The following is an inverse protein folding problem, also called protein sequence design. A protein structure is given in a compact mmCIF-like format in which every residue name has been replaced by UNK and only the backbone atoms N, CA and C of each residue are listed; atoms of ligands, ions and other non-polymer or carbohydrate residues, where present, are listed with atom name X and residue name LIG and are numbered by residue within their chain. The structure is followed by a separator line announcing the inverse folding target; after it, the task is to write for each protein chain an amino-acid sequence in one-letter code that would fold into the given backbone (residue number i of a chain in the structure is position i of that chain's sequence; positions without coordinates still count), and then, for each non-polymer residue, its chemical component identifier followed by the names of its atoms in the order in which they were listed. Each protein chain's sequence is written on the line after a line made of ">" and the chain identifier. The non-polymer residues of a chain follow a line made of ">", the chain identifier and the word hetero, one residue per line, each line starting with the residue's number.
data_IF_834616717666
#
_entry.id   IF_834616717666
#
_cell.length_a   1.000
_cell.length_b   1.000
_cell.length_c   1.000
_cell.angle_alpha   90.00
_cell.angle_beta   90.00
_cell.angle_gamma   90.00
#
_symmetry.space_group_name_H-M   'P 1'
#
loop_
_entity.id
_entity.type
_entity.pdbx_description
1 polymer ?
#
# COMPACT_ATOMS: atom_id res chain seq x y z
N UNK A 1 -9.49 4.32 -22.60
CA UNK A 1 -9.93 5.92 -23.08
C UNK A 1 -11.25 5.27 -22.70
N UNK A 2 -11.97 6.00 -21.26
CA UNK A 2 -12.88 6.32 -21.02
C UNK A 2 -12.99 7.48 -19.94
N UNK A 3 -13.32 8.41 -20.52
CA UNK A 3 -13.69 9.90 -19.68
C UNK A 3 -15.38 9.64 -19.35
N UNK A 4 -15.14 8.69 -18.30
CA UNK A 4 -16.97 9.28 -18.08
C UNK A 4 -17.29 10.48 -17.26
N UNK A 5 -18.27 11.30 -17.53
CA UNK A 5 -18.69 11.77 -16.81
C UNK A 5 -18.16 12.14 -15.61
N UNK A 6 -17.48 13.72 -15.27
CA UNK A 6 -17.02 14.24 -14.11
C UNK A 6 -17.94 15.53 -14.25
N UNK A 7 -19.17 15.95 -14.92
CA UNK A 7 -19.81 17.09 -14.67
C UNK A 7 -21.07 17.52 -13.86
N UNK A 8 -20.25 17.38 -12.37
CA UNK A 8 -21.07 17.94 -11.34
C UNK A 8 -20.33 18.19 -9.86
N UNK A 9 -19.70 19.23 -9.93
CA UNK A 9 -19.05 19.89 -8.49
C UNK A 9 -17.38 19.77 -8.63
N UNK A 10 -17.47 20.98 -8.92
CA UNK A 10 -16.06 22.12 -8.63
C UNK A 10 -15.98 23.22 -9.98
N UNK A 11 -16.61 24.00 -10.11
CA UNK A 11 -16.10 24.97 -10.92
C UNK A 11 -15.07 25.63 -10.37
N UNK A 12 -13.93 24.93 -11.50
CA UNK A 12 -12.61 25.72 -11.55
C UNK A 12 -12.41 26.22 -12.50
N UNK A 13 -11.55 27.05 -13.48
CA UNK A 13 -11.38 27.22 -15.02
C UNK A 13 -10.68 26.40 -15.53
N UNK A 14 -11.16 25.82 -17.18
CA UNK A 14 -10.94 25.25 -18.07
C UNK A 14 -9.32 25.21 -18.01
N UNK A 15 -8.41 26.47 -17.46
CA UNK A 15 -6.99 26.97 -18.06
C UNK A 15 -6.26 26.34 -16.97
N UNK A 16 -6.75 25.81 -15.70
CA UNK A 16 -6.25 25.44 -14.61
C UNK A 16 -5.58 24.11 -14.31
N UNK A 17 -7.07 23.16 -14.98
CA UNK A 17 -7.19 21.85 -15.06
C UNK A 17 -6.09 21.49 -16.37
N UNK A 18 -6.02 22.57 -17.59
CA UNK A 18 -5.10 22.11 -18.79
C UNK A 18 -3.60 22.24 -18.47
N UNK A 19 -3.52 23.04 -17.45
CA UNK A 19 -1.91 23.52 -16.28
C UNK A 19 -1.63 22.77 -15.62
N UNK A 20 -2.20 21.66 -15.17
CA UNK A 20 -2.19 20.85 -13.96
C UNK A 20 -1.88 19.35 -14.80
N UNK A 21 -2.50 19.03 -15.55
CA UNK A 21 -2.49 17.37 -16.36
C UNK A 21 -0.95 18.16 -17.50
N UNK A 22 -0.94 18.84 -18.12
CA UNK A 22 0.41 19.15 -18.54
C UNK A 22 1.56 19.68 -17.53
N UNK A 23 1.72 19.35 -16.75
CA UNK A 23 2.60 19.64 -15.53
C UNK A 23 2.53 18.15 -14.86
N UNK A 24 1.96 17.59 -14.95
CA UNK A 24 1.69 15.62 -14.45
C UNK A 24 2.11 15.01 -15.83
N UNK A 25 2.45 15.77 -16.79
CA UNK A 25 2.81 14.89 -18.17
C UNK A 25 4.60 15.12 -17.99
N UNK A 26 4.04 16.14 -17.61
CA UNK A 26 5.97 16.58 -18.27
C UNK A 26 6.82 16.35 -16.98
N UNK A 27 6.06 16.07 -15.71
CA UNK A 27 6.92 15.81 -14.35
C UNK A 27 7.08 14.09 -14.82
N UNK A 28 6.18 13.39 -15.62
CA UNK A 28 6.39 11.99 -15.24
C UNK A 28 7.17 11.68 -16.82
N UNK A 29 8.06 13.35 -17.65
CA UNK A 29 8.56 12.36 -18.50
C UNK A 29 9.85 13.20 -18.38
N UNK A 30 10.00 13.83 -17.18
CA UNK A 30 11.59 14.14 -16.30
C UNK A 30 12.17 13.78 -15.47
N UNK A 31 11.01 13.12 -14.42
CA UNK A 31 12.23 12.35 -13.66
C UNK A 31 11.91 10.78 -13.84
N UNK A 32 12.56 10.44 -14.24
CA UNK A 32 13.57 9.02 -14.94
C UNK A 32 12.33 7.72 -14.30
N UNK A 33 11.34 7.57 -14.90
CA UNK A 33 10.65 6.38 -14.70
C UNK A 33 11.47 5.01 -15.70
N UNK A 34 12.11 4.41 -14.75
CA UNK A 34 12.80 3.21 -15.52
C UNK A 34 11.53 2.39 -16.03
N UNK A 35 10.76 2.88 -17.31
CA UNK A 35 10.18 1.97 -18.14
C UNK A 35 11.45 0.88 -18.62
N UNK A 36 11.62 -0.16 -17.47
CA UNK A 36 12.09 -1.12 -18.58
C UNK A 36 11.60 -1.80 -19.72
N UNK A 37 11.41 -1.38 -20.86
CA UNK A 37 11.16 -1.94 -22.58
C UNK A 37 12.35 -3.34 -22.11
N UNK A 38 11.76 -4.06 -22.14
CA UNK A 38 12.47 -5.79 -22.84
C UNK A 38 11.62 -5.68 -24.39
N UNK A 39 12.41 -5.67 -25.37
CA UNK A 39 12.52 -6.28 -26.81
C UNK A 39 12.55 -7.94 -26.55
N UNK A 40 11.17 -8.46 -26.88
CA UNK A 40 10.77 -9.63 -27.01
C UNK A 40 9.79 -10.26 -26.89
N UNK A 41 8.55 -10.18 -27.64
CA UNK A 41 7.36 -11.08 -27.73
C UNK A 41 6.55 -11.54 -26.51
N UNK A 42 6.93 -11.27 -24.88
CA UNK A 42 5.87 -10.83 -24.21
C UNK A 42 5.04 -10.32 -23.70
N UNK A 43 3.67 -10.10 -23.63
CA UNK A 43 3.22 -8.94 -22.91
C UNK A 43 3.63 -8.65 -21.61
N UNK A 44 4.54 -8.01 -21.68
CA UNK A 44 5.35 -7.65 -20.33
C UNK A 44 4.03 -6.69 -19.22
N UNK A 45 3.45 -7.28 -18.28
CA UNK A 45 2.68 -6.65 -17.38
C UNK A 45 3.88 -5.24 -16.65
N UNK A 46 2.87 -3.99 -16.53
CA UNK A 46 3.81 -3.18 -16.07
C UNK A 46 3.73 -3.28 -14.75
N UNK A 47 4.99 -3.58 -13.63
CA UNK A 47 4.91 -4.02 -12.60
C UNK A 47 5.78 -2.58 -12.10
N UNK A 48 4.53 -2.21 -11.23
CA UNK A 48 5.24 -0.51 -10.37
C UNK A 48 6.11 -0.86 -9.20
N UNK A 49 7.40 -0.38 -9.15
CA UNK A 49 8.51 -0.22 -8.05
C UNK A 49 8.31 1.40 -7.79
N UNK A 50 8.69 1.61 -6.85
CA UNK A 50 8.59 3.01 -5.90
C UNK A 50 10.25 3.24 -5.58
N UNK A 51 10.51 4.64 -5.90
CA UNK A 51 11.65 5.20 -5.32
C UNK A 51 11.72 4.98 -4.14
N UNK A 52 12.76 4.90 -3.17
CA UNK A 52 13.40 5.19 -2.30
C UNK A 52 14.35 5.82 -1.32
N UNK A 53 14.14 6.18 -0.35
CA UNK A 53 13.49 5.95 0.89
C UNK A 53 12.12 6.86 1.10
N UNK A 54 12.05 7.76 -0.35
CA UNK A 54 10.80 8.99 -0.64
C UNK A 54 10.29 8.85 -1.59
N UNK A 55 9.46 9.07 -1.95
CA UNK A 55 8.80 9.46 -3.58
C UNK A 55 7.16 10.19 -3.58
N UNK A 56 6.84 10.94 -4.43
CA UNK A 56 5.71 11.67 -4.47
C UNK A 56 5.96 13.03 -4.48
N UNK A 57 5.22 13.75 -4.15
CA UNK A 57 3.79 13.65 -3.46
C UNK A 57 3.32 13.23 -4.52
N UNK A 58 2.07 12.72 -4.25
CA UNK A 58 1.12 12.05 -5.06
C UNK A 58 -0.20 12.06 -4.31
N UNK A 59 -1.56 12.28 -5.45
CA UNK A 59 -2.56 13.06 -5.18
C UNK A 59 -2.86 11.65 -4.70
N UNK A 60 -3.63 11.68 -3.89
CA UNK A 60 -4.54 10.36 -3.36
C UNK A 60 -6.04 10.83 -3.20
N UNK A 61 -6.86 9.91 -3.94
CA UNK A 61 -8.69 10.61 -4.17
C UNK A 61 -9.12 10.25 -2.59
N UNK A 62 -8.48 9.91 -1.21
CA UNK A 62 -8.94 9.56 -0.14
C UNK A 62 -8.18 9.98 0.83
N UNK A 63 -6.94 10.86 0.54
CA UNK A 63 -6.29 10.48 1.57
C UNK A 63 -5.04 12.00 1.08
N UNK A 64 -5.84 13.07 0.19
CA UNK A 64 -5.38 14.30 -0.09
C UNK A 64 -3.68 13.93 -1.01
N UNK A 65 -2.76 15.13 -0.44
CA UNK A 65 -1.54 15.20 -0.92
C UNK A 65 -0.78 14.08 -0.16
N UNK A 66 -0.43 13.06 -0.76
CA UNK A 66 0.62 11.70 0.32
C UNK A 66 1.53 11.48 -0.47
N UNK A 67 2.75 12.02 0.61
CA UNK A 67 4.24 11.66 0.80
C UNK A 67 4.19 10.14 0.95
N UNK A 68 4.74 9.79 0.30
CA UNK A 68 5.32 8.39 -0.17
C UNK A 68 6.54 8.11 0.75
N UNK A 69 6.90 6.84 1.51
CA UNK A 69 8.16 6.10 1.93
C UNK A 69 7.92 4.86 1.70
N UNK A 70 9.32 4.41 0.92
CA UNK A 70 9.50 3.12 0.64
C UNK A 70 10.46 2.76 1.61
N UNK A 71 10.33 1.84 2.62
CA UNK A 71 11.27 1.25 3.36
C UNK A 71 11.92 0.11 2.78
N UNK A 72 11.90 -0.07 1.42
CA UNK A 72 12.07 -1.43 0.41
C UNK A 72 13.16 -1.00 -0.43
N UNK A 73 14.00 -1.51 -0.37
CA UNK A 73 15.10 -0.91 -1.76
C UNK A 73 14.41 -0.33 -3.09
N UNK A 74 14.86 0.46 -3.74
CA UNK A 74 14.24 0.90 -5.47
C UNK A 74 14.17 -0.18 -6.64
N UNK A 75 15.34 -0.84 -6.42
CA UNK A 75 15.77 -2.14 -7.27
C UNK A 75 15.04 -3.14 -7.09
N UNK A 76 14.29 -3.41 -6.26
CA UNK A 76 13.23 -4.53 -6.24
C UNK A 76 12.54 -4.26 -5.23
N UNK A 77 11.51 -5.65 -5.28
CA UNK A 77 10.77 -6.27 -4.12
C UNK A 77 11.03 -7.04 -3.20
N UNK A 78 10.87 -6.69 -1.97
CA UNK A 78 10.81 -7.66 -0.66
C UNK A 78 9.84 -7.05 0.43
N UNK A 79 9.08 -8.56 0.28
CA UNK A 79 7.57 -8.75 0.74
C UNK A 79 7.77 -10.12 1.96
N UNK A 80 7.15 -9.95 2.74
CA UNK A 80 6.52 -11.65 3.82
C UNK A 80 5.57 -11.96 2.82
N UNK A 81 4.92 -11.60 1.97
CA UNK A 81 3.82 -11.94 1.19
C UNK A 81 4.41 -11.75 -0.74
N UNK A 82 3.88 -12.65 -1.34
CA UNK A 82 3.54 -12.83 -2.52
C UNK A 82 2.55 -12.74 -3.46
N UNK A 83 1.47 -11.84 -2.72
CA UNK A 83 0.31 -11.35 -3.28
C UNK A 83 0.16 -11.42 -4.61
N UNK A 84 -0.62 -12.33 -5.46
CA UNK A 84 -0.70 -12.77 -6.94
C UNK A 84 -1.88 -11.37 -7.92
N UNK A 85 -1.94 -10.34 -6.67
CA UNK A 85 -2.72 -9.19 -7.31
C UNK A 85 -1.62 -8.07 -7.35
N UNK A 86 -0.78 -7.98 -6.47
CA UNK A 86 0.35 -7.29 -5.76
C UNK A 86 0.64 -6.11 -7.34
N UNK A 87 1.00 -4.85 -6.95
CA UNK A 87 0.80 -3.75 -8.54
C UNK A 87 2.68 -4.08 -8.54
N UNK A 88 3.62 -4.22 -7.11
CA UNK A 88 4.75 -4.28 -7.64
C UNK A 88 5.30 -5.60 -7.93
N UNK A 89 4.46 -6.50 -7.89
CA UNK A 89 5.12 -8.01 -9.47
C UNK A 89 5.02 -8.47 -7.72
N UNK A 90 5.71 -10.41 -8.69
CA UNK A 90 6.08 -11.32 -7.39
C UNK A 90 7.71 -11.18 -7.11
N UNK A 91 7.93 -11.52 -5.79
CA UNK A 91 9.25 -10.97 -5.23
C UNK A 91 10.14 -11.83 -6.03
N UNK A 92 10.17 -13.16 -6.70
CA UNK A 92 10.99 -13.63 -8.11
C UNK A 92 11.51 -13.05 -9.00
N UNK A 93 10.42 -12.31 -9.81
CA UNK A 93 10.36 -11.33 -10.86
C UNK A 93 11.38 -10.03 -11.03
N UNK A 94 11.50 -9.47 -9.29
CA UNK A 94 12.09 -8.37 -8.86
C UNK A 94 12.88 -8.37 -7.74
N UNK A 95 13.51 -9.56 -7.84
CA UNK A 95 15.17 -9.70 -6.63
C UNK A 95 15.24 -8.99 -5.76
N UNK A 96 15.75 -7.95 -4.94
CA UNK A 96 16.80 -6.55 -4.75
C UNK A 96 17.90 -7.14 -3.95
N UNK A 97 19.21 -6.29 -4.41
CA UNK A 97 20.36 -7.00 -3.95
C UNK A 97 20.96 -5.58 -3.13
N UNK A 98 20.07 -4.57 -3.07
CA UNK A 98 20.54 -3.44 -1.77
C UNK A 98 19.93 -3.56 -0.66
N UNK A 99 20.43 -3.01 0.24
CA UNK A 99 20.10 -3.29 1.30
C UNK A 99 18.71 -2.71 1.94
N UNK A 100 17.85 -3.17 3.13
CA UNK A 100 17.34 -2.00 3.69
C UNK A 100 17.89 -0.49 3.86
N UNK A 101 17.32 0.45 3.29
CA UNK A 101 17.35 2.11 3.56
C UNK A 101 17.57 1.92 5.12
N UNK A 102 18.76 2.58 6.03
CA UNK A 102 18.53 2.79 7.67
C UNK A 102 18.07 3.86 8.09
N UNK A 103 17.57 3.86 9.18
CA UNK A 103 16.70 5.22 9.78
C UNK A 103 17.39 6.10 9.92
N UNK A 104 18.50 6.96 9.84
CA UNK A 104 19.59 7.74 9.14
C UNK A 104 18.95 8.64 7.36
N UNK A 105 19.53 7.27 6.83
CA UNK A 105 18.77 7.66 5.43
C UNK A 105 17.78 8.30 4.89
N UNK A 106 16.66 7.21 5.49
CA UNK A 106 15.41 7.53 5.42
C UNK A 106 15.26 9.02 6.23
N UNK A 107 15.48 9.85 7.23
CA UNK A 107 15.44 10.17 7.98
C UNK A 107 15.66 11.97 7.28
N UNK A 108 17.05 11.89 7.04
CA UNK A 108 17.70 12.70 5.91
C UNK A 108 16.68 13.09 5.00
N UNK A 109 16.49 12.05 3.93
CA UNK A 109 15.84 12.25 3.02
C UNK A 109 14.40 12.78 2.75
N UNK A 110 13.45 12.30 4.25
CA UNK A 110 12.30 13.19 4.51
C UNK A 110 12.58 14.02 4.66
N UNK A 111 13.24 14.55 5.45
CA UNK A 111 13.36 15.54 5.98
C UNK A 111 13.75 16.99 4.82
N UNK A 112 14.92 16.39 4.07
CA UNK A 112 15.16 17.20 2.75
C UNK A 112 13.58 17.15 2.05
N UNK A 113 13.18 16.04 1.49
CA UNK A 113 11.95 16.12 1.61
C UNK A 113 10.71 17.43 2.02
N UNK A 114 10.67 17.45 3.14
CA UNK A 114 9.61 18.06 3.70
C UNK A 114 10.13 19.64 4.06
N UNK A 115 11.05 20.11 3.50
CA UNK A 115 11.69 21.15 3.40
C UNK A 115 11.76 21.59 2.17
N UNK A 116 11.92 21.14 1.27
CA UNK A 116 11.46 21.52 -0.07
C UNK A 116 9.91 21.49 -0.32
N UNK A 117 8.91 20.95 -0.11
CA UNK A 117 7.28 20.65 -0.09
C UNK A 117 7.18 22.15 1.11
N UNK A 118 7.91 22.34 1.99
CA UNK A 118 7.40 23.67 2.71
C UNK A 118 7.59 25.08 2.32
N UNK A 119 8.60 25.19 1.62
CA UNK A 119 9.43 26.84 0.87
C UNK A 119 8.61 26.43 -0.28
N UNK A 120 8.13 25.48 -1.08
CA UNK A 120 7.17 25.96 -2.14
C UNK A 120 5.71 25.75 -1.83
N UNK A 121 5.35 26.09 -0.30
CA UNK A 121 4.23 25.93 0.14
C UNK A 121 3.76 24.95 -0.14
N UNK A 122 3.74 23.90 -0.27
CA UNK A 122 2.97 22.84 0.05
C UNK A 122 2.85 21.81 0.92
N UNK A 123 1.83 21.18 1.35
CA UNK A 123 1.63 20.62 2.65
C UNK A 123 1.63 19.20 2.25
N UNK A 124 1.77 18.03 2.90
CA UNK A 124 1.49 16.79 2.37
C UNK A 124 0.19 16.56 4.20
N UNK A 125 -0.93 16.11 3.07
CA UNK A 125 -2.16 15.84 4.06
C UNK A 125 -1.80 14.24 4.73
N UNK A 126 -0.86 13.60 4.03
CA UNK A 126 -0.69 12.29 4.69
C UNK A 126 0.53 12.07 4.41
N UNK A 127 1.59 11.42 5.32
CA UNK A 127 2.93 10.51 5.15
C UNK A 127 2.76 8.96 5.37
N UNK A 128 2.05 8.53 4.18
CA UNK A 128 1.77 7.01 3.69
C UNK A 128 3.62 5.81 3.64
N UNK A 129 3.43 5.17 4.98
CA UNK A 129 4.62 4.04 4.33
C UNK A 129 3.94 2.86 3.45
N UNK A 130 3.92 2.89 2.47
CA UNK A 130 4.13 1.91 1.21
C UNK A 130 5.17 2.00 0.40
N UNK A 131 5.19 0.92 -0.34
CA UNK A 131 6.11 0.91 -1.90
C UNK A 131 6.19 -0.52 -1.86
N UNK A 132 7.84 -0.98 -1.99
CA UNK A 132 8.00 -2.59 -2.86
C UNK A 132 8.04 -3.58 -2.15
N UNK A 133 7.01 -3.49 -1.14
CA UNK A 133 7.03 -4.44 -0.01
C UNK A 133 6.43 -4.36 1.47
N UNK A 134 6.76 -5.17 2.47
CA UNK A 134 6.35 -4.92 3.54
C UNK A 134 7.12 -4.05 4.62
N UNK A 135 6.66 -3.26 4.45
CA UNK A 135 7.41 -1.91 5.91
C UNK A 135 7.97 -2.19 6.74
N UNK A 136 6.90 -2.82 7.87
CA UNK A 136 7.67 -3.53 8.87
C UNK A 136 8.62 -4.71 8.84
N UNK A 137 9.27 -4.77 7.84
CA UNK A 137 10.38 -5.85 7.77
C UNK A 137 11.58 -4.86 7.69
N UNK A 138 11.77 -4.30 7.33
CA UNK A 138 12.44 -2.99 8.04
C UNK A 138 12.95 -2.89 9.31
N UNK A 139 14.36 -3.44 9.63
CA UNK A 139 14.59 -3.47 10.91
C UNK A 139 14.80 -2.32 11.92
N UNK A 140 14.49 -1.17 11.13
CA UNK A 140 15.04 -0.01 11.56
C UNK A 140 13.37 0.44 11.60
N UNK A 141 12.49 0.04 11.34
CA UNK A 141 11.15 0.27 11.07
C UNK A 141 10.36 1.29 12.24
N UNK A 142 10.89 0.87 13.93
CA UNK A 142 10.32 1.51 15.28
C UNK A 142 11.51 2.76 14.87
N UNK A 143 12.50 3.15 14.88
CA UNK A 143 13.34 4.32 14.68
C UNK A 143 12.87 5.29 13.82
N UNK A 144 12.65 4.58 12.22
CA UNK A 144 11.64 5.38 11.52
C UNK A 144 10.66 6.22 11.50
N UNK A 145 9.62 5.24 12.49
CA UNK A 145 8.17 6.09 13.13
C UNK A 145 8.62 7.06 13.72
N UNK A 146 9.45 6.84 14.53
CA UNK A 146 9.95 8.40 15.06
C UNK A 146 10.44 9.34 14.83
N UNK A 147 11.13 8.95 13.90
CA UNK A 147 11.84 10.18 13.30
C UNK A 147 10.98 11.06 12.23
N UNK A 148 9.99 10.13 11.57
CA UNK A 148 8.83 10.55 10.90
C UNK A 148 7.95 11.25 11.80
N UNK A 149 7.64 10.95 13.17
CA UNK A 149 6.85 12.26 13.76
C UNK A 149 7.16 12.99 14.13
N UNK A 150 8.57 13.10 14.89
CA UNK A 150 9.54 14.25 14.87
C UNK A 150 9.24 15.44 13.82
N UNK A 151 9.53 14.40 12.41
CA UNK A 151 9.91 15.39 11.60
C UNK A 151 8.42 16.30 10.46
N UNK A 152 7.16 15.27 11.03
CA UNK A 152 6.08 15.51 10.31
C UNK A 152 5.44 16.94 11.47
N UNK A 153 5.70 16.67 13.05
CA UNK A 153 5.47 17.85 13.66
C UNK A 153 6.16 19.34 13.40
N UNK A 154 7.65 18.82 13.28
CA UNK A 154 8.48 19.57 12.55
C UNK A 154 7.31 21.39 11.60
N UNK A 155 7.47 19.92 10.09
CA UNK A 155 7.74 21.13 8.90
C UNK A 155 5.67 20.52 8.34
N UNK A 156 4.87 19.88 8.96
CA UNK A 156 3.28 19.47 8.56
C UNK A 156 2.89 18.94 9.42
N UNK A 157 2.73 19.69 10.18
CA UNK A 157 1.74 19.87 11.57
C UNK A 157 0.87 19.61 11.08
N UNK A 158 -0.17 18.42 11.54
CA UNK A 158 -1.48 17.58 11.49
C UNK A 158 -1.81 16.91 10.10
N UNK A 159 -0.55 16.79 8.88
CA UNK A 159 -0.33 15.79 8.61
C UNK A 159 -0.08 14.21 9.35
N UNK A 160 -1.11 13.38 8.95
CA UNK A 160 -1.91 12.00 9.34
C UNK A 160 -0.41 11.31 9.10
N UNK A 161 0.30 10.21 9.77
CA UNK A 161 1.20 9.45 9.77
C UNK A 161 0.06 7.39 9.37
N UNK A 162 0.38 7.13 7.85
CA UNK A 162 -0.38 5.94 7.63
C UNK A 162 0.89 4.76 7.31
N UNK A 163 0.00 3.82 8.19
CA UNK A 163 1.25 2.52 7.23
C UNK A 163 0.45 1.26 7.05
N UNK A 164 0.70 1.00 5.53
CA UNK A 164 -0.23 0.08 4.66
C UNK A 164 0.95 -1.08 5.26
N UNK A 165 0.56 -2.17 6.09
CA UNK A 165 1.13 -3.65 6.21
C UNK A 165 0.30 -4.68 5.98
N UNK A 166 1.22 -5.79 5.40
CA UNK A 166 0.40 -7.08 5.62
C UNK A 166 0.18 -7.65 6.72
N UNK A 167 0.06 -7.74 7.69
CA UNK A 167 0.11 -7.72 9.18
C UNK A 167 1.74 -8.52 9.59
N UNK A 168 2.22 -9.02 9.22
CA UNK A 168 3.44 -10.21 8.99
C UNK A 168 4.00 -10.20 10.49
N UNK A 169 4.38 -8.84 10.16
CA UNK A 169 4.81 -8.82 11.97
C UNK A 169 4.73 -8.09 13.22
N UNK A 170 3.26 -8.11 13.16
CA UNK A 170 2.87 -7.04 14.01
C UNK A 170 2.59 -8.09 15.61
N UNK A 171 3.30 -9.17 15.71
CA UNK A 171 3.36 -9.68 16.54
C UNK A 171 4.93 -9.30 17.61
N UNK A 172 5.55 -8.85 17.16
CA UNK A 172 6.78 -8.26 17.33
C UNK A 172 6.91 -6.79 18.05
N UNK A 173 7.11 -6.74 19.51
CA UNK A 173 6.73 -6.31 20.52
C UNK A 173 7.16 -4.47 19.83
N UNK A 174 8.62 -4.46 19.14
CA UNK A 174 8.80 -3.09 18.56
C UNK A 174 8.00 -2.43 17.21
N UNK A 175 7.39 -3.91 16.83
CA UNK A 175 7.05 -3.47 15.46
C UNK A 175 5.46 -2.50 15.90
N UNK A 176 4.41 -3.15 16.84
CA UNK A 176 3.36 -3.58 17.51
C UNK A 176 3.45 -1.74 18.10
N UNK A 177 4.60 -2.05 19.13
CA UNK A 177 4.66 -0.21 20.03
C UNK A 177 4.74 1.00 18.59
N UNK A 178 5.66 0.80 17.59
CA UNK A 178 5.37 1.91 16.72
C UNK A 178 3.92 2.00 15.96
N UNK A 179 3.68 0.85 15.69
CA UNK A 179 2.29 1.06 14.81
C UNK A 179 1.17 1.57 15.75
N UNK A 180 1.65 1.45 17.13
CA UNK A 180 0.58 2.23 17.98
C UNK A 180 0.25 3.88 17.79
N UNK A 181 1.51 3.90 17.67
CA UNK A 181 1.91 5.13 17.64
C UNK A 181 1.67 5.99 16.65
N UNK A 182 1.06 5.91 15.19
CA UNK A 182 0.49 6.16 13.67
C UNK A 182 -0.59 6.25 14.31
N UNK A 183 -1.05 7.49 13.07
CA UNK A 183 -2.42 7.68 12.87
C UNK A 183 -3.46 6.94 12.32
N UNK A 184 -2.63 6.35 11.35
CA UNK A 184 -3.63 5.03 10.40
C UNK A 184 -2.76 3.59 10.69
N UNK A 185 -2.92 3.39 11.49
CA UNK A 185 -2.36 1.42 11.60
C UNK A 185 -3.14 0.85 10.48
N UNK A 186 -2.71 0.61 9.15
CA UNK A 186 -3.84 0.31 7.96
C UNK A 186 -3.29 -1.57 8.26
N UNK A 187 -3.62 -2.83 8.41
CA UNK A 187 -3.68 -3.96 8.56
C UNK A 187 -4.86 -4.59 7.66
N UNK A 188 -3.72 -5.03 6.76
CA UNK A 188 -4.51 -6.29 5.52
C UNK A 188 -5.08 -7.65 6.37
N UNK A 189 -6.01 -7.86 6.06
CA UNK A 189 -7.02 -9.12 6.09
C UNK A 189 -8.09 -9.20 4.83
N UNK A 190 -7.35 -10.17 4.19
CA UNK A 190 -8.33 -10.22 2.69
C UNK A 190 -8.92 -11.52 2.92
N UNK A 191 -8.75 -12.23 4.05
CA UNK A 191 -9.67 -13.43 4.18
C UNK A 191 -9.32 -14.31 6.05
N UNK A 192 -9.88 -15.07 6.30
CA UNK A 192 -9.34 -15.97 7.56
C UNK A 192 -9.31 -17.54 7.10
N UNK A 193 -9.59 -17.74 5.83
CA UNK A 193 -9.37 -18.95 5.36
C UNK A 193 -7.64 -19.54 4.85
N UNK A 194 -7.38 -20.34 5.95
CA UNK A 194 -5.53 -20.41 5.69
C UNK A 194 -5.50 -20.87 4.24
N UNK A 195 -5.89 -21.97 3.57
CA UNK A 195 -5.81 -22.40 2.18
C UNK A 195 -6.49 -20.82 1.38
N UNK A 196 -7.02 -20.21 1.29
CA UNK A 196 -7.48 -19.32 0.16
C UNK A 196 -5.92 -17.86 0.94
N UNK A 197 -5.29 -18.12 1.74
CA UNK A 197 -4.32 -17.40 2.12
C UNK A 197 -3.15 -17.70 1.05
N UNK A 198 -2.90 -19.35 1.32
CA UNK A 198 -1.51 -19.84 0.36
C UNK A 198 -2.26 -19.86 -1.12
N UNK A 199 -3.29 -19.21 -1.58
CA UNK A 199 -3.40 -19.38 -2.59
C UNK A 199 -3.58 -17.47 -3.58
N UNK A 200 -3.91 -16.85 -2.82
CA UNK A 200 -4.24 -15.13 -2.83
C UNK A 200 -2.83 -14.83 -2.58
N UNK A 201 -2.12 -14.34 -1.54
CA UNK A 201 -1.35 -14.05 -0.52
C UNK A 201 -0.38 -14.94 -0.31
N UNK A 202 -0.27 -15.90 -0.44
CA UNK A 202 1.04 -16.45 -0.61
C UNK A 202 2.43 -15.86 0.51
N UNK A 203 1.97 -16.29 1.54
CA UNK A 203 3.05 -15.94 2.64
C UNK A 203 4.31 -16.66 2.77
N UNK A 204 5.32 -16.23 2.82
CA UNK A 204 6.71 -16.48 2.38
C UNK A 204 7.35 -17.02 4.22
N UNK A 205 6.60 -16.64 5.30
CA UNK A 205 7.30 -17.06 6.23
C UNK A 205 6.07 -18.63 6.45
N UNK A 206 6.59 -19.53 6.60
CA UNK A 206 6.27 -20.91 7.36
C UNK A 206 5.20 -20.73 8.24
N UNK A 207 5.71 -20.25 9.89
CA UNK A 207 5.25 -19.77 10.58
C UNK A 207 3.66 -19.24 10.67
N UNK A 208 3.36 -18.48 9.28
CA UNK A 208 2.53 -17.78 9.22
C UNK A 208 0.74 -18.28 9.69
N UNK A 209 0.41 -17.42 10.70
CA UNK A 209 -0.87 -18.40 11.11
C UNK A 209 -2.14 -16.76 11.05
N UNK A 210 -2.63 -17.11 10.25
CA UNK A 210 -4.02 -15.93 10.35
C UNK A 210 -4.56 -15.60 11.56
N UNK A 211 -4.66 -16.66 12.80
CA UNK A 211 -5.29 -16.35 14.16
C UNK A 211 -4.40 -15.73 15.03
N UNK A 212 -3.22 -15.69 14.84
CA UNK A 212 -2.58 -15.36 15.52
C UNK A 212 -2.51 -13.92 15.16
N UNK A 213 -2.40 -13.83 13.79
CA UNK A 213 -2.21 -12.00 13.17
C UNK A 213 -4.08 -11.44 13.70
N UNK A 214 -5.01 -11.99 13.66
CA UNK A 214 -6.17 -12.14 14.37
C UNK A 214 -6.10 -11.41 15.94
N UNK A 215 -5.43 -12.26 16.76
CA UNK A 215 -4.99 -11.54 17.90
C UNK A 215 -4.06 -10.37 17.76
N UNK A 216 -3.27 -10.95 17.13
CA UNK A 216 -1.96 -9.20 17.16
C UNK A 216 -2.99 -8.41 17.03
N UNK A 217 -3.70 -8.12 15.84
CA UNK A 217 -4.95 -6.72 15.27
C UNK A 217 -5.90 -6.47 16.31
N UNK A 218 -6.69 -7.09 17.23
CA UNK A 218 -7.22 -7.11 18.47
C UNK A 218 -6.63 -6.81 19.77
N UNK A 219 -5.24 -6.98 19.93
CA UNK A 219 -4.60 -6.23 20.85
C UNK A 219 -3.99 -4.73 20.55
N UNK A 220 -4.44 -3.81 19.37
CA UNK A 220 -4.63 -2.67 19.07
C UNK A 220 -5.41 -1.80 19.90
N UNK A 221 -6.77 -2.72 20.19
CA UNK A 221 -8.13 -2.33 20.81
C UNK A 221 -8.98 -1.29 19.94
N UNK A 222 -8.99 -1.44 19.29
CA UNK A 222 -9.47 -0.77 17.81
C UNK A 222 -8.65 0.03 17.27
N UNK A 223 -8.06 0.78 17.29
CA UNK A 223 -6.46 1.62 16.63
C UNK A 223 -6.44 1.15 15.75
N UNK A 224 -6.83 0.04 14.68
CA UNK A 224 -6.76 -0.32 13.71
C UNK A 224 -7.46 -0.17 12.58
N UNK A 225 -6.91 -0.10 11.88
CA UNK A 225 -7.88 -0.36 10.02
C UNK A 225 -7.97 -1.43 9.52
N UNK A 226 -8.73 -2.13 8.96
CA UNK A 226 -8.72 -3.58 8.37
C UNK A 226 -9.10 -3.04 7.09
N UNK A 227 -7.63 -3.87 6.09
CA UNK A 227 -8.17 -3.38 5.07
C UNK A 227 -8.00 -4.74 4.01
N UNK A 228 -8.92 -5.02 2.85
CA UNK A 228 -9.67 -6.04 2.46
C UNK A 228 -9.24 -5.66 0.96
N UNK A 229 -8.53 -7.13 0.26
CA UNK A 229 -8.93 -6.94 -1.02
C UNK A 229 -9.96 -7.78 -1.63
N UNK A 230 -11.15 -7.50 -2.20
CA UNK A 230 -12.34 -8.21 -2.63
C UNK A 230 -11.98 -8.16 -4.28
N UNK A 231 -12.15 -9.51 -4.79
CA UNK A 231 -11.80 -10.05 -6.11
C UNK A 231 -12.51 -11.24 -6.68
N UNK A 232 -12.46 -11.29 -8.09
CA UNK A 232 -12.73 -12.86 -8.37
C UNK A 232 -11.72 -13.28 -9.04
N UNK A 233 -12.31 -14.39 -10.00
CA UNK A 233 -11.32 -15.27 -11.00
C UNK A 233 -10.47 -16.06 -10.82
N UNK A 234 -9.16 -16.78 -11.33
CA UNK A 234 -8.47 -17.67 -11.08
C UNK A 234 -6.61 -17.07 -10.71
N UNK A 235 -6.47 -17.83 -9.90
CA UNK A 235 -4.81 -18.16 -10.19
C UNK A 235 -4.50 -18.60 -11.63
N UNK A 236 -3.16 -18.41 -11.27
CA UNK A 236 -2.11 -18.86 -12.42
C UNK A 236 -2.02 -20.51 -12.84
N UNK A 237 -2.42 -21.20 -11.47
CA UNK A 237 -2.80 -22.30 -12.15
C UNK A 237 -4.39 -22.74 -11.82
N UNK A 238 -5.48 -22.41 -12.31
CA UNK A 238 -6.45 -22.36 -12.82
C UNK A 238 -7.55 -22.57 -11.30
N UNK A 239 -6.93 -22.17 -10.32
CA UNK A 239 -7.85 -22.41 -9.06
C UNK A 239 -8.69 -20.96 -8.87
N UNK A 240 -9.92 -21.18 -8.44
CA UNK A 240 -10.76 -19.91 -8.02
C UNK A 240 -10.52 -19.47 -6.82
N UNK A 241 -10.01 -17.88 -7.03
CA UNK A 241 -10.15 -17.36 -6.01
C UNK A 241 -10.68 -16.04 -5.91
N UNK A 242 -11.99 -16.15 -6.19
CA UNK A 242 -13.24 -15.35 -6.04
C UNK A 242 -12.93 -15.37 -4.21
N UNK A 243 -13.70 -14.22 -3.75
CA UNK A 243 -13.97 -13.95 -2.03
C UNK A 243 -15.19 -13.56 -2.07
N UNK A 244 -15.77 -13.02 -2.67
CA UNK A 244 -17.24 -12.57 -2.70
C UNK A 244 -18.09 -13.16 -2.26
N UNK A 245 -18.06 -14.45 -2.01
CA UNK A 245 -18.99 -15.49 -1.32
C UNK A 245 -19.27 -15.05 -0.37
N UNK A 246 -20.49 -15.76 0.14
CA UNK A 246 -20.56 -15.94 2.20
C UNK A 246 -19.61 -16.67 2.97
N UNK A 247 -19.25 -17.72 2.09
CA UNK A 247 -18.52 -18.71 2.46
C UNK A 247 -16.96 -17.86 3.17
N UNK A 248 -16.84 -16.76 2.43
CA UNK A 248 -15.79 -16.10 2.79
C UNK A 248 -15.67 -14.55 3.31
N UNK A 249 -17.26 -14.36 3.17
CA UNK A 249 -17.37 -12.85 3.75
C UNK A 249 -17.95 -13.33 5.11
N UNK A 250 -18.72 -14.08 5.64
CA UNK A 250 -19.23 -14.35 6.78
C UNK A 250 -18.36 -15.03 8.09
N UNK A 251 -17.02 -15.41 7.59
CA UNK A 251 -16.28 -15.88 8.53
C UNK A 251 -15.19 -14.70 8.83
N UNK A 252 -14.94 -13.91 7.76
CA UNK A 252 -13.70 -13.20 7.51
C UNK A 252 -15.15 -11.84 8.63
N UNK A 253 -16.01 -11.33 8.52
CA UNK A 253 -17.00 -10.57 8.95
C UNK A 253 -17.19 -11.09 10.42
N UNK A 254 -16.69 -12.08 11.18
CA UNK A 254 -17.17 -12.47 12.38
C UNK A 254 -15.23 -11.61 13.22
N UNK A 255 -14.31 -12.15 12.07
CA UNK A 255 -13.25 -11.91 12.32
C UNK A 255 -12.90 -10.40 12.65
N UNK A 256 -13.96 -9.88 11.81
CA UNK A 256 -13.70 -8.34 11.84
C UNK A 256 -14.83 -7.57 13.39
N UNK A 257 -15.58 -8.12 13.89
CA UNK A 257 -16.09 -8.10 14.61
C UNK A 257 -15.40 -8.73 16.11
N UNK A 258 -14.98 -9.33 15.91
CA UNK A 258 -13.84 -9.81 16.86
C UNK A 258 -12.57 -8.67 17.20
N UNK A 259 -12.20 -8.32 16.07
CA UNK A 259 -10.85 -7.53 16.14
C UNK A 259 -11.40 -6.07 16.85
N UNK A 260 -12.58 -5.33 16.16
CA UNK A 260 -13.66 -4.28 16.72
C UNK A 260 -12.21 -3.31 16.27
N UNK A 261 -12.35 -3.33 14.85
CA UNK A 261 -11.39 -1.86 13.97
C UNK A 261 -11.96 -0.67 14.63
N UNK A 262 -11.58 0.51 14.57
CA UNK A 262 -12.15 1.72 14.40
C UNK A 262 -12.96 2.21 12.55
N UNK A 263 -12.24 1.34 11.37
CA UNK A 263 -12.93 1.32 10.49
C UNK A 263 -12.31 0.17 9.82
N UNK A 264 -13.10 -0.34 8.29
CA UNK A 264 -12.78 -1.01 7.56
C UNK A 264 -12.97 -0.46 6.37
N UNK A 265 -11.69 -1.07 5.38
CA UNK A 265 -11.47 -0.28 3.96
C UNK A 265 -11.50 -1.69 3.23
N UNK A 266 -12.85 -1.10 2.36
CA UNK A 266 -12.83 -2.56 1.52
C UNK A 266 -12.59 -2.17 -0.16
N UNK A 267 -11.56 -3.10 -1.14
CA UNK A 267 -11.28 -1.84 -2.32
C UNK A 267 -10.55 -3.70 -3.14
N UNK A 268 -11.04 -2.85 -4.66
CA UNK A 268 -10.77 -4.45 -5.86
C UNK A 268 -9.37 -3.75 -6.52
N UNK A 269 -9.28 -4.61 -7.51
CA UNK A 269 -8.07 -4.23 -7.89
C UNK A 269 -8.69 -3.11 -9.31
N UNK A 270 -7.86 -2.43 -9.10
CA UNK A 270 -7.96 -0.78 -10.34
C UNK A 270 -6.71 -1.20 -11.21
N UNK A 271 -5.71 -1.62 -10.92
CA UNK A 271 -4.67 -1.91 -11.97
C UNK A 271 -4.41 -3.02 -12.73
N UNK A 272 -3.25 -3.31 -13.40
CA UNK A 272 -2.52 -4.51 -13.73
C UNK A 272 -1.87 -4.78 -12.46
N UNK A 273 -2.14 -6.16 -12.86
CA UNK A 273 -1.97 -7.46 -11.70
C UNK A 273 -0.74 -8.61 -12.49
N UNK A 274 0.15 -9.00 -11.47
CA UNK A 274 0.65 -10.04 -11.78
C UNK A 274 0.27 -11.83 -12.13
N UNK A 275 -1.00 -12.04 -11.17
CA UNK A 275 -2.06 -12.64 -12.32
C UNK A 275 -2.81 -12.62 -13.13
N UNK A 276 -3.01 -13.40 -14.36
CA UNK A 276 -3.72 -12.99 -15.20
C UNK A 276 -5.28 -13.07 -15.59
N UNK A 277 -5.81 -13.79 -14.68
CA UNK A 277 -6.78 -14.11 -14.15
C UNK A 277 -8.02 -13.56 -13.38
N UNK A 278 -7.39 -12.41 -12.74
CA UNK A 278 -7.77 -11.59 -12.08
C UNK A 278 -8.84 -10.67 -12.39
N UNK A 279 -10.44 -10.36 -11.84
CA UNK A 279 -10.95 -9.79 -12.09
C UNK A 279 -11.86 -8.54 -10.89
N UNK A 280 -11.97 -7.51 -11.37
CA UNK A 280 -12.73 -6.58 -10.26
C UNK A 280 -13.92 -7.34 -9.46
N UNK A 281 -14.21 -7.16 -7.69
CA UNK A 281 -15.26 -7.26 -7.69
C UNK A 281 -16.18 -6.12 -8.16
N UNK A 282 -17.09 -6.55 -8.50
CA UNK A 282 -18.62 -5.58 -8.87
C UNK A 282 -18.95 -4.32 -7.67
N UNK A 283 -19.98 -3.10 -8.16
CA UNK A 283 -19.90 -2.40 -6.96
C UNK A 283 -20.97 -2.92 -6.08
N UNK A 284 -22.02 -3.67 -6.61
CA UNK A 284 -23.20 -4.24 -6.11
C UNK A 284 -22.15 -5.67 -4.78
N UNK A 285 -21.38 -6.47 -5.65
CA UNK A 285 -20.52 -7.45 -4.82
C UNK A 285 -20.25 -6.51 -3.51
N UNK A 286 -19.26 -5.19 -3.38
CA UNK A 286 -18.96 -4.26 -2.84
C UNK A 286 -19.59 -3.74 -1.72
N UNK A 287 -21.15 -3.34 -2.07
CA UNK A 287 -22.09 -2.75 -1.36
C UNK A 287 -23.00 -3.59 -0.53
N UNK A 288 -22.85 -5.43 -0.75
CA UNK A 288 -23.72 -5.82 -0.48
C UNK A 288 -23.33 -6.39 1.29
#
# INVERSE_FOLDING_TARGET
>A
MILGDFGQLWHFPKSVFERQIKWVKDWLYEKNVVLLQKTNNYSIMATILFPSPVYGPVHSRRLGISLGINLIPADGKLCSFDCIYCECGYNATHHTHTPFPTAEEVEKALEAKLKEMHEDGVHPDVLTFAGNGEPTGNPHFPEIIDATIRLRDTYCQGAKISVLSNSTFIHRPAVHAALAKVDNNILKLDTVNPDYIKRLDRPKLPSYDVRKIIEGMKSFNGQCIIQTMFLRGKNDEGEDVTNVGEEYVGPWLDAVKYIAPREVMIYTIDRETPGKYLEKATHEELDA
#
